data_IF_690199275261
#
_entry.id   IF_690199275261
#
_cell.length_a   1.000
_cell.length_b   1.000
_cell.length_c   1.000
_cell.angle_alpha   90.00
_cell.angle_beta   90.00
_cell.angle_gamma   90.00
#
_symmetry.space_group_name_H-M   'P 1'
#
loop_
_entity.id
_entity.type
_entity.pdbx_description
1 polymer ?
#
# COMPACT_ATOMS: atom_id res chain seq x y z
N UNK A 1 13.65 -5.90 -7.65
CA UNK A 1 12.54 -5.41 -7.58
C UNK A 1 13.68 -4.02 -7.66
N UNK A 2 13.51 -2.92 -8.83
CA UNK A 2 14.22 -1.57 -8.72
C UNK A 2 13.56 -0.21 -7.79
N UNK A 3 14.31 0.04 -6.49
CA UNK A 3 14.01 0.92 -6.24
C UNK A 3 12.87 1.33 -5.63
N UNK A 4 12.17 0.40 -4.41
CA UNK A 4 10.68 0.95 -3.81
C UNK A 4 10.24 2.70 -4.03
N UNK A 5 11.30 3.89 -3.63
CA UNK A 5 10.96 4.96 -3.39
C UNK A 5 10.63 5.82 -4.79
N UNK A 6 11.41 5.18 -6.02
CA UNK A 6 11.03 5.57 -7.30
C UNK A 6 9.64 5.25 -7.78
N UNK A 7 9.47 4.04 -7.47
CA UNK A 7 8.44 3.35 -7.93
C UNK A 7 6.95 3.56 -7.53
N UNK A 8 7.26 4.23 -6.07
CA UNK A 8 5.95 4.29 -5.23
C UNK A 8 6.01 6.14 -5.91
N UNK A 9 6.31 6.73 -5.68
CA UNK A 9 6.05 7.89 -6.52
C UNK A 9 5.93 8.22 -7.64
N UNK A 10 6.00 7.02 -8.97
CA UNK A 10 5.76 7.02 -10.01
C UNK A 10 3.95 6.47 -10.15
N UNK A 11 3.94 5.61 -9.08
CA UNK A 11 2.32 4.85 -9.36
C UNK A 11 1.60 5.71 -8.74
N UNK A 12 2.31 6.73 -7.61
CA UNK A 12 0.71 8.18 -7.04
C UNK A 12 0.75 8.68 -7.85
N UNK A 13 1.59 9.66 -9.07
CA UNK A 13 1.82 10.62 -9.75
C UNK A 13 0.39 9.67 -11.12
N UNK A 14 0.87 8.63 -11.97
CA UNK A 14 -0.11 8.18 -12.51
C UNK A 14 -1.30 7.89 -11.78
N UNK A 15 -1.49 7.31 -10.61
CA UNK A 15 -2.64 6.82 -10.72
C UNK A 15 -3.97 8.45 -10.20
N UNK A 16 -3.26 10.00 -10.08
CA UNK A 16 -3.85 10.91 -9.94
C UNK A 16 -4.77 11.41 -11.25
N UNK A 17 -4.33 10.80 -12.42
CA UNK A 17 -4.31 11.10 -13.57
C UNK A 17 -5.61 10.19 -14.38
N UNK A 18 -5.41 8.94 -13.99
CA UNK A 18 -6.59 7.79 -13.97
C UNK A 18 -7.57 8.15 -13.00
N UNK A 19 -7.33 8.36 -12.05
CA UNK A 19 -8.84 8.51 -11.03
C UNK A 19 -9.25 9.86 -11.23
N UNK A 20 -8.70 10.57 -11.88
CA UNK A 20 -9.63 11.86 -12.08
C UNK A 20 -10.46 11.31 -13.69
N UNK A 21 -9.72 11.01 -14.61
CA UNK A 21 -10.35 10.56 -15.85
C UNK A 21 -11.64 9.50 -15.55
N UNK A 22 -11.85 8.46 -14.58
CA UNK A 22 -12.65 7.51 -13.99
C UNK A 22 -14.26 8.63 -13.23
N UNK A 23 -13.39 9.54 -12.65
CA UNK A 23 -14.35 10.33 -11.40
C UNK A 23 -15.07 10.97 -11.88
N UNK A 24 -14.61 12.23 -13.02
CA UNK A 24 -15.40 12.60 -14.06
C UNK A 24 -16.24 12.38 -14.83
N UNK A 25 -16.08 10.85 -14.82
CA UNK A 25 -17.81 10.06 -15.41
C UNK A 25 -18.71 9.81 -14.71
N UNK A 26 -18.83 9.95 -13.58
CA UNK A 26 -19.35 9.68 -12.48
C UNK A 26 -19.59 8.19 -12.04
N UNK A 27 -18.23 7.50 -11.96
CA UNK A 27 -18.18 6.17 -11.87
C UNK A 27 -17.47 6.16 -10.11
N UNK A 28 -18.05 5.12 -9.59
CA UNK A 28 -17.07 5.09 -8.43
C UNK A 28 -15.95 4.76 -7.80
N UNK A 29 -14.77 5.06 -7.53
CA UNK A 29 -13.57 4.71 -8.02
C UNK A 29 -13.11 4.36 -6.50
N UNK A 30 -12.46 3.08 -6.23
CA UNK A 30 -12.04 2.85 -4.70
C UNK A 30 -10.34 2.12 -4.97
N UNK A 31 -9.47 2.37 -4.49
CA UNK A 31 -8.37 2.20 -4.59
C UNK A 31 -7.77 1.35 -3.16
N UNK A 32 -7.21 0.02 -3.98
CA UNK A 32 -6.18 -0.30 -2.49
C UNK A 32 -5.00 -0.36 -3.01
N UNK A 33 -4.08 -0.43 -1.84
CA UNK A 33 -2.77 -0.28 -2.36
C UNK A 33 -1.79 -1.49 -0.96
N UNK A 34 -1.68 -2.54 -1.28
CA UNK A 34 -0.56 -3.36 -0.47
C UNK A 34 0.85 -2.97 -0.45
N UNK A 35 1.68 -2.95 0.34
CA UNK A 35 2.79 -2.54 0.41
C UNK A 35 3.50 -3.57 1.86
N UNK A 36 4.91 -3.93 1.64
CA UNK A 36 5.31 -4.39 2.44
C UNK A 36 5.94 -3.38 3.74
N UNK A 37 6.01 -3.68 4.79
CA UNK A 37 7.22 -2.61 5.57
C UNK A 37 8.24 -2.49 5.65
N UNK A 38 9.22 -3.83 4.65
CA UNK A 38 10.58 -3.89 4.63
C UNK A 38 10.41 -4.83 3.65
N UNK A 39 11.33 -4.38 2.75
CA UNK A 39 11.50 -4.97 1.32
C UNK A 39 13.23 -5.18 0.91
N UNK A 40 13.95 -6.18 0.47
CA UNK A 40 15.60 -6.23 0.59
C UNK A 40 15.89 -5.33 -0.74
N UNK A 41 16.79 -4.28 -0.96
CA UNK A 41 17.12 -4.02 -2.22
C UNK A 41 18.53 -4.80 -2.34
N UNK A 42 18.79 -4.99 -3.98
CA UNK A 42 19.63 -5.73 -4.57
C UNK A 42 20.23 -4.38 -5.35
N UNK A 43 21.51 -4.13 -5.22
CA UNK A 43 22.40 -3.87 -6.53
C UNK A 43 22.67 -4.09 -7.47
N UNK A 44 22.62 -3.53 -8.61
CA UNK A 44 23.21 -4.86 -10.28
C UNK A 44 24.29 -5.85 -9.53
N UNK A 45 23.87 -7.24 -10.32
CA UNK A 45 24.87 -8.22 -10.02
C UNK A 45 23.69 -9.04 -8.60
N UNK A 46 22.82 -8.42 -8.27
CA UNK A 46 21.99 -9.19 -7.32
C UNK A 46 22.34 -9.42 -5.76
N UNK A 47 23.33 -8.46 -5.64
CA UNK A 47 24.32 -8.42 -3.63
C UNK A 47 23.50 -7.84 -3.02
N UNK A 48 22.46 -7.71 -2.00
CA UNK A 48 22.45 -7.18 -1.11
C UNK A 48 22.80 -5.79 -0.64
N UNK A 49 22.28 -4.88 -0.70
CA UNK A 49 22.76 -3.24 -0.18
C UNK A 49 21.94 -2.83 0.66
N UNK A 50 20.41 -3.06 0.80
CA UNK A 50 19.86 -2.90 2.35
C UNK A 50 18.76 -3.17 2.09
N UNK A 51 18.02 -2.85 3.35
CA UNK A 51 16.55 -3.06 3.67
C UNK A 51 15.94 -1.81 3.23
N UNK A 52 15.15 -1.29 2.12
CA UNK A 52 14.18 -0.37 1.92
C UNK A 52 12.87 -0.56 3.12
N UNK A 53 12.52 0.36 3.88
CA UNK A 53 11.50 0.68 4.86
C UNK A 53 10.68 1.66 4.86
N UNK A 54 9.32 1.20 4.80
CA UNK A 54 8.76 2.00 5.10
C UNK A 54 8.36 3.11 5.84
N UNK A 55 8.09 4.08 5.72
CA UNK A 55 8.03 5.18 6.92
C UNK A 55 7.01 6.06 6.64
N UNK A 56 6.60 6.77 7.35
CA UNK A 56 5.82 7.56 7.33
C UNK A 56 5.87 8.77 6.27
N UNK A 57 6.75 9.32 6.16
CA UNK A 57 7.66 10.35 5.06
C UNK A 57 7.03 9.51 3.58
N UNK A 58 6.85 8.21 3.39
CA UNK A 58 6.37 8.03 1.88
C UNK A 58 5.36 7.98 1.85
N UNK A 59 4.44 7.68 3.21
CA UNK A 59 2.93 8.04 3.07
C UNK A 59 2.04 9.51 3.21
N UNK A 60 3.02 9.98 3.32
CA UNK A 60 2.97 11.46 3.54
C UNK A 60 1.69 11.77 2.61
N UNK A 61 2.26 11.56 0.94
CA UNK A 61 1.01 12.09 -0.05
C UNK A 61 -0.50 11.26 0.05
N UNK A 62 -0.21 10.26 0.85
CA UNK A 62 -1.55 9.81 0.73
C UNK A 62 -2.44 10.77 2.11
N UNK A 63 -1.69 11.05 3.10
CA UNK A 63 -2.00 11.75 4.39
C UNK A 63 -2.75 13.15 3.82
N UNK A 64 -1.82 13.93 3.15
CA UNK A 64 -2.20 14.98 2.24
C UNK A 64 -4.04 14.42 1.60
N UNK A 65 -3.95 13.85 0.72
CA UNK A 65 -4.69 13.26 -0.30
C UNK A 65 -6.04 12.54 1.03
N UNK A 66 -5.91 12.34 1.99
CA UNK A 66 -6.80 11.40 2.68
C UNK A 66 -8.28 12.47 3.08
N UNK A 67 -7.41 13.99 3.27
CA UNK A 67 -8.18 15.03 3.70
C UNK A 67 -9.21 15.63 2.61
N UNK A 68 -8.65 15.31 1.58
CA UNK A 68 -9.37 15.92 0.17
C UNK A 68 -10.67 15.30 0.37
N UNK A 69 -11.63 16.65 -0.44
CA UNK A 69 -13.07 16.42 -0.19
C UNK A 69 -13.35 15.48 -1.57
N UNK A 70 -13.86 14.11 -2.30
CA UNK A 70 -13.73 13.13 -3.29
C UNK A 70 -14.83 14.03 -4.19
N UNK A 71 -15.97 14.97 -3.27
CA UNK A 71 -16.66 15.87 -4.39
C UNK A 71 -16.65 16.86 -4.77
N UNK A 72 -15.02 17.30 -4.41
CA UNK A 72 -14.14 18.62 -5.02
C UNK A 72 -13.43 18.15 -5.63
N UNK A 73 -12.78 17.35 -5.53
CA UNK A 73 -11.81 17.23 -6.27
C UNK A 73 -11.50 15.60 -6.86
N UNK A 74 -11.73 15.61 -8.18
CA UNK A 74 -11.81 13.67 -8.88
C UNK A 74 -10.51 13.49 -8.66
N UNK A 75 -9.54 14.20 -8.67
CA UNK A 75 -8.09 13.41 -8.88
C UNK A 75 -8.07 12.36 -7.36
N UNK A 76 -8.53 12.25 -6.45
CA UNK A 76 -9.22 11.53 -5.26
C UNK A 76 -10.09 10.06 -5.37
N UNK A 77 -9.56 9.23 -4.81
CA UNK A 77 -10.66 7.85 -5.07
C UNK A 77 -11.51 8.60 -3.94
N UNK A 78 -12.29 7.79 -4.31
CA UNK A 78 -14.12 7.98 -3.09
C UNK A 78 -13.34 7.17 -1.69
N UNK A 79 -12.82 6.23 -1.67
CA UNK A 79 -11.99 5.60 -0.77
C UNK A 79 -10.41 5.02 -1.23
N UNK A 80 -9.50 5.03 -0.31
CA UNK A 80 -8.36 4.59 -0.36
C UNK A 80 -8.28 3.54 0.88
N UNK A 81 -7.63 2.28 0.68
CA UNK A 81 -7.34 1.46 1.86
C UNK A 81 -5.89 1.33 1.37
N UNK A 82 -4.97 1.70 2.55
CA UNK A 82 -3.63 1.23 2.25
C UNK A 82 -3.62 0.19 3.28
N UNK A 83 -2.38 -1.26 3.01
CA UNK A 83 -2.28 -2.45 3.69
C UNK A 83 -0.85 -2.42 3.72
N UNK A 84 -0.49 -2.02 4.95
CA UNK A 84 1.21 -2.06 5.11
C UNK A 84 0.91 -3.81 6.02
N UNK A 85 1.42 -4.52 5.10
CA UNK A 85 2.05 -5.98 5.90
C UNK A 85 3.42 -6.28 6.11
N UNK A 86 3.72 -6.63 7.66
CA UNK A 86 4.62 -7.18 8.06
C UNK A 86 4.58 -8.79 7.72
N UNK A 87 5.89 -9.03 6.81
CA UNK A 87 6.35 -10.22 6.43
C UNK A 87 7.22 -10.71 7.64
N UNK A 88 7.02 -12.41 8.07
CA UNK A 88 7.42 -13.46 8.87
C UNK A 88 9.22 -12.95 8.74
N UNK A 89 9.79 -12.98 9.83
CA UNK A 89 11.02 -13.03 9.65
C UNK A 89 11.72 -14.78 9.79
N UNK A 90 12.83 -14.59 8.75
CA UNK A 90 13.36 -15.60 8.89
C UNK A 90 13.97 -16.34 10.19
N UNK A 91 14.65 -14.86 10.81
CA UNK A 91 15.12 -15.02 12.23
C UNK A 91 15.35 -13.22 12.36
N UNK A 92 15.37 -13.19 13.97
CA UNK A 92 15.96 -11.45 14.06
C UNK A 92 17.30 -11.06 13.49
N UNK A 93 16.90 -9.96 12.46
CA UNK A 93 17.78 -9.12 11.75
C UNK A 93 18.47 -9.84 10.80
N UNK A 94 17.75 -11.04 10.11
CA UNK A 94 18.19 -12.15 8.81
C UNK A 94 18.36 -11.00 7.54
N UNK A 95 19.52 -11.09 7.49
CA UNK A 95 19.88 -10.42 5.52
C UNK A 95 19.86 -11.98 4.66
N UNK A 96 18.90 -11.32 4.04
CA UNK A 96 18.83 -12.17 3.00
C UNK A 96 20.09 -12.04 1.85
N UNK A 97 20.56 -12.78 1.22
CA UNK A 97 21.63 -13.01 0.48
C UNK A 97 21.83 -12.33 -1.02
N UNK A 98 21.10 -13.01 -1.65
CA UNK A 98 20.36 -12.30 -2.97
C UNK A 98 18.70 -12.71 -3.31
N UNK A 99 18.70 -12.26 -4.61
CA UNK A 99 16.81 -12.29 -4.45
C UNK A 99 16.26 -13.99 -4.41
N UNK A 100 17.06 -15.02 -4.67
CA UNK A 100 16.79 -16.26 -4.54
C UNK A 100 16.52 -17.07 -3.39
N UNK A 101 17.52 -16.78 -2.62
CA UNK A 101 17.67 -16.39 -1.02
C UNK A 101 16.15 -16.35 -0.46
N UNK A 102 15.91 -14.83 -0.94
CA UNK A 102 14.82 -13.96 -0.51
C UNK A 102 13.60 -15.25 -0.85
N UNK A 103 13.54 -15.58 -2.21
CA UNK A 103 12.18 -16.44 -3.07
C UNK A 103 12.01 -17.52 -2.53
N UNK A 104 13.47 -18.33 -2.08
CA UNK A 104 12.78 -19.98 -1.72
C UNK A 104 12.63 -19.66 -0.12
N UNK A 105 12.49 -18.26 0.57
CA UNK A 105 12.16 -18.67 1.67
C UNK A 105 11.19 -18.47 2.16
N UNK A 106 10.49 -17.06 1.50
CA UNK A 106 8.99 -16.80 0.85
C UNK A 106 8.13 -18.49 0.23
N UNK A 107 8.82 -18.66 -0.35
CA UNK A 107 8.08 -19.61 -0.91
C UNK A 107 7.65 -21.26 0.07
N UNK A 108 9.19 -21.35 0.99
CA UNK A 108 9.18 -22.30 2.25
C UNK A 108 8.20 -22.22 2.58
N UNK A 109 7.53 -20.79 3.20
CA UNK A 109 6.77 -20.69 4.24
C UNK A 109 5.03 -19.90 3.97
N UNK A 110 5.16 -20.35 2.52
CA UNK A 110 3.63 -20.06 2.33
C UNK A 110 2.40 -19.96 2.50
N UNK A 111 2.16 -21.59 3.54
CA UNK A 111 1.07 -21.70 4.21
C UNK A 111 0.98 -21.52 5.85
N UNK A 112 2.36 -21.01 6.00
CA UNK A 112 2.36 -20.50 7.62
C UNK A 112 1.43 -19.68 7.93
N UNK A 113 0.63 -19.80 8.88
CA UNK A 113 -0.70 -19.41 9.41
C UNK A 113 -0.14 -17.42 9.77
N UNK A 114 1.33 -17.12 10.07
CA UNK A 114 1.87 -16.12 10.45
C UNK A 114 2.90 -15.39 9.63
N UNK A 115 2.46 -15.84 8.50
CA UNK A 115 3.40 -15.25 7.21
C UNK A 115 3.35 -13.89 6.99
N UNK A 116 2.17 -13.32 7.31
CA UNK A 116 1.99 -11.94 7.22
C UNK A 116 1.14 -11.51 8.36
N UNK A 117 0.87 -10.25 8.98
CA UNK A 117 0.85 -9.56 10.08
C UNK A 117 0.74 -8.07 9.30
N UNK A 118 -0.50 -7.31 9.98
CA UNK A 118 -0.66 -5.58 9.97
C UNK A 118 0.33 -4.98 10.25
N UNK A 119 1.48 -4.46 9.95
CA UNK A 119 2.28 -3.84 10.30
C UNK A 119 1.69 -2.52 11.41
N UNK A 120 2.24 -2.59 12.38
CA UNK A 120 1.52 -1.48 13.72
C UNK A 120 2.67 -0.28 13.44
N UNK A 121 3.76 -0.08 12.91
CA UNK A 121 5.12 0.58 12.89
C UNK A 121 4.50 1.95 12.46
N UNK A 122 3.02 2.45 11.80
CA UNK A 122 2.95 3.62 10.90
C UNK A 122 1.66 3.93 12.15
N UNK A 123 1.70 5.26 12.66
CA UNK A 123 0.13 5.47 12.98
C UNK A 123 -0.79 5.96 12.40
N UNK A 124 -1.89 5.41 12.73
CA UNK A 124 -3.38 5.84 12.24
C UNK A 124 -3.57 7.36 12.05
N UNK A 125 -2.99 8.47 11.54
CA UNK A 125 -3.26 9.87 11.33
C UNK A 125 -4.11 10.48 10.65
N UNK A 126 -4.38 9.25 9.33
CA UNK A 126 -5.03 9.75 7.93
C UNK A 126 -6.34 9.91 8.35
N UNK A 127 -7.21 11.07 7.12
CA UNK A 127 -8.61 11.73 7.31
C UNK A 127 -9.42 10.49 6.64
N UNK A 128 -10.95 10.57 6.16
CA UNK A 128 -11.53 9.77 5.87
C UNK A 128 -11.71 9.45 4.39
N UNK A 129 -10.46 9.73 3.85
CA UNK A 129 -10.62 9.04 2.19
C UNK A 129 -9.45 8.06 2.56
N UNK A 130 -8.91 7.98 3.40
CA UNK A 130 -7.81 6.66 3.29
C UNK A 130 -8.34 5.62 4.83
N UNK A 131 -8.30 4.54 4.30
CA UNK A 131 -7.80 3.60 5.57
C UNK A 131 -6.98 2.69 5.91
N UNK A 132 -6.41 2.70 6.81
CA UNK A 132 -5.12 1.92 7.14
C UNK A 132 -5.29 0.49 7.63
N UNK A 133 -4.62 -0.19 7.02
CA UNK A 133 -4.74 -1.58 7.78
C UNK A 133 -6.21 -1.83 8.38
N UNK A 134 -7.21 -1.84 8.00
CA UNK A 134 -8.50 -1.99 8.45
C UNK A 134 -9.55 -2.29 6.95
N UNK A 135 -9.40 -3.39 6.37
CA UNK A 135 -9.65 -4.16 4.79
C UNK A 135 -11.48 -4.33 5.36
N UNK A 136 -12.10 -4.50 6.89
CA UNK A 136 -13.78 -4.70 6.97
C UNK A 136 -13.94 -3.21 6.86
N UNK A 137 -13.31 -2.72 7.57
CA UNK A 137 -13.79 -1.12 7.49
C UNK A 137 -14.12 -0.33 6.22
N UNK A 138 -12.72 -0.28 4.98
CA UNK A 138 -12.93 -0.24 3.73
C UNK A 138 -14.00 -0.97 2.91
N UNK A 139 -14.29 -2.38 3.50
CA UNK A 139 -15.70 -2.81 2.43
C UNK A 139 -16.58 -2.44 3.03
N UNK A 140 -16.92 -2.22 4.34
CA UNK A 140 -18.28 -1.51 4.43
C UNK A 140 -18.22 -0.39 4.02
N UNK A 141 -17.65 0.69 4.04
CA UNK A 141 -17.53 1.63 3.60
C UNK A 141 -18.34 2.16 2.10
N UNK A 142 -17.27 1.19 1.38
CA UNK A 142 -17.59 1.32 0.08
C UNK A 142 -18.86 0.46 -0.40
N UNK A 143 -19.25 -0.41 0.36
CA UNK A 143 -20.47 -1.20 0.03
C UNK A 143 -22.16 0.13 0.68
N UNK A 144 -21.64 0.73 1.42
CA UNK A 144 -22.51 2.29 1.69
C UNK A 144 -22.43 3.15 0.84
N UNK A 145 -21.70 2.96 0.15
CA UNK A 145 -21.38 4.47 -0.91
C UNK A 145 -21.97 3.81 -2.16
N UNK A 146 -21.74 2.76 -2.94
CA UNK A 146 -22.14 1.98 -3.70
C UNK A 146 -23.30 1.78 -3.71
N UNK A 147 -24.15 1.10 -2.54
CA UNK A 147 -26.04 1.49 -2.49
C UNK A 147 -26.60 2.51 -2.07
N UNK A 148 -25.49 3.99 -1.93
CA UNK A 148 -26.36 5.24 -1.91
C UNK A 148 -26.82 5.41 -3.48
N UNK A 149 -25.75 5.42 -4.57
CA UNK A 149 -25.50 5.42 -5.74
C UNK A 149 -26.58 4.86 -6.39
N UNK A 150 -27.36 3.86 -6.27
CA UNK A 150 -28.30 3.13 -7.12
C UNK A 150 -30.02 3.60 -6.79
N UNK A 151 -29.92 4.18 -5.70
CA UNK A 151 -31.59 4.84 -5.56
C UNK A 151 -31.24 6.43 -6.09
#
# INVERSE_FOLDING_TARGET
MRNYSQNSNNYFENMLGETANIRSNCIPYFQIFIVFERVPYYETGGIFKKYDIVTEHNLNKYLVLSKDNPDEFYHTPDKTLIVLLKLKEKSPGYIFRDSRDYADYYRSVLEDSDLVEYSTKITNTFGDGVILNDYSDFLRKTYLMVQKNIK
#
